data_IF_107238193323
#
_entry.id   IF_107238193323
#
_cell.length_a   1.000
_cell.length_b   1.000
_cell.length_c   1.000
_cell.angle_alpha   90.00
_cell.angle_beta   90.00
_cell.angle_gamma   90.00
#
_symmetry.space_group_name_H-M   'P 1'
#
loop_
_entity.id
_entity.type
_entity.pdbx_description
1 polymer ?
#
# COMPACT_ATOMS: atom_id res chain seq x y z
N UNK A 1 6.23 15.67 -4.18
CA UNK A 1 5.65 14.93 -3.61
C UNK A 1 4.06 14.97 -3.63
N UNK A 2 3.41 14.82 -4.03
CA UNK A 2 1.78 15.43 -4.16
C UNK A 2 0.87 15.21 -2.77
N UNK A 3 1.31 14.42 -2.01
CA UNK A 3 1.04 14.08 -0.34
C UNK A 3 -0.28 13.17 -0.93
N UNK A 4 -0.58 12.79 -2.28
CA UNK A 4 -1.53 11.52 -2.70
C UNK A 4 -1.69 10.54 -1.44
N UNK A 5 -0.53 9.60 -1.98
CA UNK A 5 -0.73 8.53 -0.33
C UNK A 5 -1.16 8.70 0.76
N UNK A 6 -0.56 9.88 1.06
CA UNK A 6 -1.28 10.09 2.64
C UNK A 6 -2.45 10.32 2.56
N UNK A 7 -2.79 10.84 1.97
CA UNK A 7 -4.58 11.03 1.84
C UNK A 7 -5.14 10.02 1.99
N UNK A 8 -5.26 8.69 0.58
CA UNK A 8 -5.19 7.71 0.74
C UNK A 8 -5.12 6.88 2.45
N UNK A 9 -4.31 6.64 2.73
CA UNK A 9 -3.83 6.56 4.07
C UNK A 9 -4.51 6.89 5.21
N UNK A 10 -4.79 8.26 4.77
CA UNK A 10 -5.64 9.20 5.99
C UNK A 10 -7.35 8.38 6.16
N UNK A 11 -7.38 8.00 4.78
CA UNK A 11 -8.94 7.98 4.49
C UNK A 11 -9.29 6.84 5.38
N UNK A 12 -8.34 5.53 4.92
CA UNK A 12 -8.99 4.17 5.04
C UNK A 12 -8.53 4.17 6.46
N UNK A 13 -7.73 4.83 7.35
CA UNK A 13 -7.61 4.68 8.65
C UNK A 13 -8.75 5.31 9.37
N UNK A 14 -9.49 6.20 8.75
CA UNK A 14 -10.06 6.78 9.14
C UNK A 14 -11.72 5.99 9.70
N UNK A 15 -11.66 5.57 8.29
CA UNK A 15 -12.66 4.59 7.96
C UNK A 15 -13.23 3.80 9.11
N UNK A 16 -11.94 2.91 9.16
CA UNK A 16 -11.78 1.67 9.80
C UNK A 16 -11.82 1.98 11.46
N UNK A 17 -11.48 3.21 11.77
CA UNK A 17 -11.36 3.28 13.01
C UNK A 17 -10.07 2.63 14.14
N UNK A 18 -9.79 3.59 14.85
CA UNK A 18 -9.03 3.27 16.10
C UNK A 18 -8.77 1.60 16.51
N UNK A 19 -10.29 1.24 16.54
CA UNK A 19 -10.44 -0.33 17.02
C UNK A 19 -9.70 -1.42 15.66
N UNK A 20 -9.60 -0.78 14.65
CA UNK A 20 -9.01 -2.13 13.65
C UNK A 20 -8.05 -1.67 12.63
N UNK A 21 -7.21 -0.94 13.82
CA UNK A 21 -5.69 0.00 13.75
C UNK A 21 -5.01 -0.74 12.65
N UNK A 22 -4.62 -1.88 12.62
CA UNK A 22 -3.84 -3.43 12.10
C UNK A 22 -4.17 -3.47 10.73
N UNK A 23 -5.36 -3.85 10.35
CA UNK A 23 -5.96 -3.98 9.40
C UNK A 23 -6.18 -3.01 8.51
N UNK A 24 -6.56 -1.80 9.25
CA UNK A 24 -6.35 -0.10 8.61
C UNK A 24 -4.76 0.33 8.11
N UNK A 25 -4.10 -0.35 8.13
CA UNK A 25 -2.45 -0.06 8.11
C UNK A 25 -1.80 -0.65 7.03
N UNK A 26 -2.26 -2.17 7.16
CA UNK A 26 -2.47 -3.24 6.13
C UNK A 26 -2.98 -3.16 5.03
N UNK A 27 -4.11 -2.43 5.10
CA UNK A 27 -5.15 -2.43 3.48
C UNK A 27 -4.62 -1.26 3.10
N UNK A 28 -3.83 0.21 3.86
CA UNK A 28 -3.71 1.24 3.27
C UNK A 28 -2.45 0.97 2.68
N UNK A 29 -1.14 0.26 3.38
CA UNK A 29 -0.04 0.12 2.65
C UNK A 29 0.19 -1.27 1.45
N UNK A 30 -1.23 -2.02 1.70
CA UNK A 30 -1.46 -2.79 0.59
C UNK A 30 -1.90 -2.55 -0.80
N UNK A 31 -2.78 -0.98 -0.62
CA UNK A 31 -3.49 -0.28 -1.89
C UNK A 31 -2.01 0.57 -2.48
N UNK A 32 -1.35 1.22 -1.50
CA UNK A 32 -0.49 1.79 -2.27
C UNK A 32 0.62 0.89 -2.60
N UNK A 33 0.66 -0.10 -2.49
CA UNK A 33 1.76 -1.15 -3.40
C UNK A 33 1.18 -1.96 -3.96
N UNK A 34 -0.13 -2.02 -4.19
CA UNK A 34 -1.02 -2.29 -5.39
C UNK A 34 -0.92 -1.21 -6.90
N UNK A 35 -1.15 -0.28 -6.65
CA UNK A 35 -0.98 0.61 -7.04
C UNK A 35 0.95 1.01 -8.14
N UNK A 36 1.35 0.38 -7.58
CA UNK A 36 3.22 -0.52 -7.93
C UNK A 36 3.87 1.06 -7.65
N UNK A 37 3.84 1.79 -5.76
CA UNK A 37 4.39 2.37 -4.77
C UNK A 37 5.49 0.91 -4.26
N UNK A 38 6.99 1.11 -4.30
CA UNK A 38 7.49 0.40 -3.65
C UNK A 38 7.34 -0.04 -1.73
N UNK A 39 7.45 -0.94 -0.97
CA UNK A 39 6.55 -1.05 -0.16
C UNK A 39 7.18 -0.22 1.13
N UNK A 40 9.11 0.11 0.74
CA UNK A 40 9.90 0.63 1.68
C UNK A 40 9.20 2.17 1.23
N UNK A 41 9.18 2.84 0.34
CA UNK A 41 7.81 4.06 0.60
C UNK A 41 6.52 4.49 0.61
N UNK A 42 6.07 3.18 0.44
CA UNK A 42 4.68 2.91 1.46
C UNK A 42 4.58 3.23 2.90
N UNK A 43 5.50 1.89 3.29
CA UNK A 43 5.91 2.18 4.51
C UNK A 43 6.02 3.61 5.29
N UNK A 44 7.07 4.19 4.77
CA UNK A 44 8.03 5.66 4.77
C UNK A 44 6.42 6.54 5.37
N UNK A 45 5.76 6.40 4.08
CA UNK A 45 4.42 7.70 3.86
C UNK A 45 3.82 7.24 5.02
N UNK A 46 3.09 6.07 5.14
CA UNK A 46 2.26 5.46 6.31
C UNK A 46 2.72 6.19 7.89
N UNK A 47 4.41 5.57 8.23
CA UNK A 47 4.59 5.59 9.13
C UNK A 47 4.14 6.71 10.25
N UNK A 48 4.46 7.92 10.29
CA UNK A 48 3.59 9.12 11.01
C UNK A 48 2.38 9.00 11.23
N UNK A 49 1.54 8.16 10.34
CA UNK A 49 0.53 8.78 10.75
C UNK A 49 0.12 7.36 11.86
N UNK A 50 0.69 5.72 11.34
CA UNK A 50 0.52 4.68 12.38
C UNK A 50 1.31 4.89 13.32
N UNK A 51 2.61 6.19 13.99
CA UNK A 51 3.32 6.16 14.74
C UNK A 51 2.28 7.05 15.98
N UNK A 52 1.38 7.96 15.56
CA UNK A 52 0.72 8.66 15.91
C UNK A 52 -0.37 8.02 16.84
N UNK A 53 -0.99 7.03 15.87
CA UNK A 53 -2.06 6.48 16.42
C UNK A 53 -1.26 5.44 17.78
N UNK A 54 -0.56 4.95 17.43
CA UNK A 54 0.09 3.92 18.10
C UNK A 54 0.52 4.40 19.52
N UNK A 55 1.23 6.01 19.49
CA UNK A 55 1.09 6.35 20.79
C UNK A 55 -0.21 6.43 21.47
N UNK A 56 -1.01 7.39 20.69
CA UNK A 56 -2.24 6.87 21.07
C UNK A 56 -3.24 5.79 22.03
N UNK A 57 -2.73 4.91 21.46
CA UNK A 57 -3.32 3.30 21.54
C UNK A 57 -2.39 2.70 22.53
N UNK A 58 -1.67 3.08 22.78
CA UNK A 58 -0.23 2.67 23.82
C UNK A 58 0.06 0.96 22.89
N UNK A 59 0.53 1.41 21.49
CA UNK A 59 0.39 0.12 20.67
C UNK A 59 2.31 0.08 20.60
N UNK A 60 2.96 -1.26 20.29
CA UNK A 60 4.96 -1.04 19.83
C UNK A 60 4.75 -0.63 18.63
N UNK A 61 5.60 0.24 18.14
CA UNK A 61 5.78 0.66 16.97
C UNK A 61 6.34 -0.66 16.02
N UNK A 62 6.69 -1.71 16.43
CA UNK A 62 7.60 -2.72 15.67
C UNK A 62 6.22 -3.53 15.23
N UNK A 63 4.83 -3.53 15.89
CA UNK A 63 3.37 -4.30 15.53
C UNK A 63 3.16 -3.45 14.27
N UNK A 64 3.26 -1.91 14.25
CA UNK A 64 2.95 -1.25 13.62
C UNK A 64 3.52 -1.62 12.00
N UNK A 65 4.42 -1.60 12.61
CA UNK A 65 5.39 -2.02 10.78
C UNK A 65 5.40 -3.11 10.60
N UNK A 66 4.66 -4.14 11.43
CA UNK A 66 4.82 -5.67 10.49
C UNK A 66 3.50 -5.56 10.08
N UNK A 67 2.73 -4.82 10.62
CA UNK A 67 0.95 -4.78 9.92
C UNK A 67 1.23 -3.88 8.65
N UNK A 68 2.06 -2.83 8.51
CA UNK A 68 2.26 -2.36 6.99
C UNK A 68 3.03 -2.81 6.44
N UNK A 69 3.98 -3.42 6.64
CA UNK A 69 5.02 -4.80 5.84
C UNK A 69 3.48 -5.98 5.52
N UNK A 70 3.49 -6.75 6.61
CA UNK A 70 2.35 -7.79 5.69
C UNK A 70 1.45 -7.07 5.08
N UNK A 71 0.63 -6.04 4.74
CA UNK A 71 -0.34 -5.42 4.19
C UNK A 71 -0.02 -5.01 2.78
N UNK A 72 1.79 -4.87 2.48
CA UNK A 72 2.73 -3.94 1.46
C UNK A 72 3.12 -5.20 0.86
N UNK A 73 3.54 -6.68 1.28
CA UNK A 73 3.89 -7.46 0.29
C UNK A 73 3.07 -7.89 -0.19
N UNK A 74 1.62 -8.15 0.38
CA UNK A 74 0.03 -8.47 -0.38
C UNK A 74 -0.17 -7.78 -1.74
N UNK A 75 0.26 -6.53 -1.55
CA UNK A 75 -0.27 -5.35 -2.65
C UNK A 75 1.10 -5.70 -3.73
N UNK A 76 2.32 -5.55 -3.34
CA UNK A 76 3.29 -6.02 -4.10
C UNK A 76 3.35 -7.27 -5.45
N UNK A 77 3.13 -8.35 -4.38
CA UNK A 77 2.85 -9.10 -5.66
C UNK A 77 1.42 -9.48 -6.74
N UNK A 78 0.58 -8.36 -6.38
CA UNK A 78 -0.33 -7.98 -7.51
C UNK A 78 -0.03 -6.49 -8.06
N UNK A 79 0.73 -5.72 -8.23
CA UNK A 79 1.68 -4.69 -8.45
C UNK A 79 2.57 -5.08 -9.81
N UNK A 80 2.54 -3.73 -10.65
CA UNK A 80 3.17 -4.08 -11.60
C UNK A 80 4.52 -3.12 -11.25
N UNK A 81 5.55 -4.04 -10.14
CA UNK A 81 6.67 -3.35 -9.39
C UNK A 81 7.79 -3.95 -10.30
N UNK A 82 8.99 -3.51 -10.56
CA UNK A 82 10.05 -4.53 -10.66
C UNK A 82 10.41 -5.94 -10.40
N UNK A 83 9.74 -6.30 -9.76
CA UNK A 83 10.19 -7.73 -8.71
C UNK A 83 9.23 -8.61 -9.63
N UNK A 84 8.16 -8.06 -10.01
CA UNK A 84 6.72 -8.82 -10.73
C UNK A 84 7.40 -8.81 -11.94
N UNK A 85 7.81 -7.70 -12.65
CA UNK A 85 7.40 -7.44 -14.30
C UNK A 85 9.31 -8.10 -14.56
N UNK A 86 9.88 -8.54 -13.56
CA UNK A 86 11.24 -9.03 -13.62
C UNK A 86 10.79 -10.74 -13.50
N UNK A 87 9.76 -11.22 -12.58
CA UNK A 87 9.45 -12.63 -12.90
C UNK A 87 8.53 -12.77 -14.19
N UNK A 88 8.04 -12.08 -14.12
CA UNK A 88 7.30 -12.37 -15.31
C UNK A 88 7.97 -12.39 -16.92
N UNK A 89 8.95 -11.37 -16.65
CA UNK A 89 9.65 -11.46 -17.62
C UNK A 89 10.70 -13.19 -17.91
N UNK A 90 11.66 -13.32 -16.72
CA UNK A 90 12.27 -14.70 -16.90
C UNK A 90 11.35 -15.46 -17.07
N UNK A 91 9.79 -16.13 -16.46
CA UNK A 91 9.18 -17.40 -16.91
C UNK A 91 8.33 -17.07 -18.41
N UNK A 92 8.53 -16.12 -18.82
CA UNK A 92 7.81 -15.69 -20.34
C UNK A 92 6.31 -15.79 -20.00
N UNK A 93 5.98 -15.04 -19.06
CA UNK A 93 4.80 -15.03 -18.77
C UNK A 93 4.02 -13.44 -19.03
N UNK A 94 2.89 -13.44 -19.11
CA UNK A 94 1.94 -12.36 -19.42
C UNK A 94 2.29 -11.49 -18.01
N UNK A 95 2.51 -10.36 -17.99
CA UNK A 95 2.71 -9.50 -16.89
C UNK A 95 0.95 -9.28 -15.75
N UNK A 96 0.01 -9.10 -16.81
CA UNK A 96 -1.31 -8.87 -16.51
C UNK A 96 -1.53 -10.16 -15.63
N UNK A 97 -1.70 -11.27 -16.33
CA UNK A 97 -1.73 -12.33 -16.29
C UNK A 97 -0.70 -13.18 -14.56
N UNK A 98 0.02 -12.50 -14.35
CA UNK A 98 0.92 -12.54 -13.27
C UNK A 98 -0.13 -12.12 -11.89
N UNK A 99 -0.47 -10.93 -12.61
CA UNK A 99 -0.63 -9.96 -11.78
C UNK A 99 -1.91 -10.42 -11.05
N UNK A 100 -2.91 -10.92 -12.20
CA UNK A 100 -4.90 -11.26 -11.62
C UNK A 100 -4.36 -12.55 -11.24
N UNK A 101 -3.38 -13.67 -11.15
CA UNK A 101 -3.63 -14.77 -10.47
C UNK A 101 -3.23 -14.66 -9.07
N UNK A 102 -1.97 -13.64 -8.49
CA UNK A 102 -1.74 -13.49 -7.33
C UNK A 102 -2.85 -12.46 -6.54
N UNK A 103 -3.98 -12.32 -7.11
CA UNK A 103 -5.11 -11.65 -6.35
C UNK A 103 -5.59 -12.15 -5.33
N UNK A 104 -6.13 -13.72 -5.68
CA UNK A 104 -5.99 -14.72 -4.70
C UNK A 104 -4.82 -14.74 -3.73
N UNK A 105 -4.01 -14.90 -3.56
CA UNK A 105 -2.73 -15.21 -2.89
C UNK A 105 -2.88 -13.71 -2.00
N UNK A 106 -2.90 -13.04 -2.34
CA UNK A 106 -2.90 -11.43 -1.93
C UNK A 106 -3.78 -11.24 -0.96
N UNK A 107 -4.89 -12.02 -1.19
CA UNK A 107 -6.07 -11.49 -0.37
C UNK A 107 -5.88 -12.45 0.72
N UNK A 108 -5.59 -13.94 0.47
CA UNK A 108 -4.97 -14.74 1.67
C UNK A 108 -4.10 -14.09 2.33
N UNK A 109 -3.06 -13.62 1.86
CA UNK A 109 -1.96 -13.05 2.75
C UNK A 109 -2.50 -12.07 3.96
N UNK A 110 -3.33 -10.96 3.13
CA UNK A 110 -3.63 -10.30 4.10
C UNK A 110 -4.15 -10.69 5.33
N UNK A 111 -5.44 -11.58 4.60
CA UNK A 111 -6.38 -12.08 5.95
C UNK A 111 -5.19 -12.52 6.94
N UNK A 112 -4.56 -13.23 6.62
CA UNK A 112 -3.20 -14.42 7.25
C UNK A 112 -2.20 -13.27 8.32
N UNK A 113 -2.23 -12.32 7.48
CA UNK A 113 -1.51 -10.86 8.18
C UNK A 113 -2.15 -10.02 9.62
N UNK A 114 -4.17 -10.27 9.16
CA UNK A 114 -4.69 -9.07 10.26
C UNK A 114 -5.26 -10.16 10.99
N UNK A 115 -5.57 -11.39 11.10
CA UNK A 115 -6.33 -12.49 11.50
C UNK A 115 -5.15 -13.51 12.77
N UNK A 116 -4.45 -13.51 11.98
CA UNK A 116 -2.84 -14.59 12.27
C UNK A 116 -1.99 -14.04 13.33
N UNK A 117 -1.23 -13.04 11.96
CA UNK A 117 0.14 -12.54 12.80
C UNK A 117 -0.13 -11.83 13.99
N UNK A 118 -1.61 -10.77 13.81
CA UNK A 118 -1.44 -9.64 14.44
C UNK A 118 -2.55 -10.22 15.78
N UNK A 119 -2.71 -11.36 15.86
CA UNK A 119 -2.93 -11.99 17.03
C UNK A 119 -2.10 -12.68 17.90
N UNK A 120 -1.31 -13.25 17.34
CA UNK A 120 0.38 -13.80 17.75
C UNK A 120 0.71 -12.98 18.43
N UNK A 121 1.24 -11.55 17.86
CA UNK A 121 2.44 -10.86 18.59
C UNK A 121 1.61 -9.84 19.56
N UNK A 122 2.61 -10.09 20.38
CA UNK A 122 2.53 -8.77 21.61
C UNK A 122 2.27 -7.53 21.51
N UNK A 123 1.00 -6.50 21.55
CA UNK A 123 0.37 -5.34 21.06
C UNK A 123 0.67 -4.28 21.94
N UNK A 124 0.96 -4.31 23.17
CA UNK A 124 1.70 -3.71 23.78
C UNK A 124 2.92 -3.26 23.57
N UNK A 125 3.14 -1.59 24.20
CA UNK A 125 4.68 -1.09 24.63
C UNK A 125 5.32 -2.32 25.39
N UNK A 126 6.35 -2.54 25.15
CA UNK A 126 7.57 -3.13 26.25
C UNK A 126 8.59 -2.05 26.27
N UNK A 127 8.62 -1.45 27.30
CA UNK A 127 9.21 0.15 27.48
C UNK A 127 10.77 0.41 27.08
N UNK A 128 10.87 0.42 25.99
CA UNK A 128 12.19 0.68 25.36
C UNK A 128 11.80 2.07 24.51
N UNK A 129 12.18 2.78 24.69
CA UNK A 129 12.38 4.36 23.99
C UNK A 129 13.13 4.44 23.30
N UNK A 130 12.40 4.71 21.89
CA UNK A 130 12.86 5.12 20.51
C UNK A 130 12.66 6.43 20.73
N UNK A 131 13.17 7.63 21.11
CA UNK A 131 12.51 8.97 20.78
C UNK A 131 12.57 8.57 19.04
N UNK A 132 11.63 8.68 18.67
CA UNK A 132 11.47 9.13 16.73
C UNK A 132 11.09 10.64 17.15
N UNK A 133 11.92 11.52 16.23
CA UNK A 133 11.74 12.84 16.26
C UNK A 133 10.26 13.17 15.31
N UNK A 134 9.59 13.86 15.20
CA UNK A 134 8.11 14.40 15.00
C UNK A 134 8.37 15.21 13.51
N UNK A 135 8.13 14.56 12.67
CA UNK A 135 8.37 15.05 11.23
C UNK A 135 7.03 15.27 11.33
N UNK A 136 6.61 16.79 11.77
CA UNK A 136 5.22 17.65 11.28
C UNK A 136 5.77 18.09 10.27
N UNK A 137 4.90 17.51 8.83
CA UNK A 137 4.41 17.97 7.68
C UNK A 137 3.11 18.70 7.73
N UNK A 138 3.23 20.15 7.82
CA UNK A 138 1.73 20.81 7.81
C UNK A 138 2.07 21.31 6.28
N UNK A 139 1.58 20.05 5.39
CA UNK A 139 1.66 20.27 3.79
C UNK A 139 -0.14 20.21 3.91
N UNK A 140 -1.00 21.22 3.03
CA UNK A 140 -2.01 20.77 2.49
C UNK A 140 -2.26 19.45 1.81
N UNK A 141 -2.91 18.61 2.34
CA UNK A 141 -3.54 17.32 1.61
C UNK A 141 -4.30 17.33 0.44
N UNK A 142 -3.75 16.92 -0.89
CA UNK A 142 -5.11 16.80 -1.61
C UNK A 142 -6.38 16.30 -1.59
N UNK A 143 -7.16 16.52 -2.42
CA UNK A 143 -8.57 15.86 -1.83
C UNK A 143 -8.59 14.75 -2.61
N UNK A 144 -9.39 13.65 -1.75
CA UNK A 144 -9.20 12.31 -1.74
C UNK A 144 -9.57 11.49 -3.54
N UNK A 145 -10.37 12.31 -4.27
CA UNK A 145 -10.47 12.06 -5.47
C UNK A 145 -9.42 12.45 -6.28
N UNK A 146 -9.07 13.52 -6.36
CA UNK A 146 -8.01 13.89 -6.97
C UNK A 146 -6.65 13.03 -6.78
N UNK A 147 -6.57 12.05 -5.18
CA UNK A 147 -5.08 11.24 -4.90
C UNK A 147 -5.70 10.28 -5.65
N UNK A 148 -6.91 9.59 -5.81
CA UNK A 148 -7.33 8.49 -6.63
C UNK A 148 -6.86 8.39 -7.96
N UNK A 149 -6.89 9.80 -8.90
CA UNK A 149 -6.86 9.65 -10.21
C UNK A 149 -5.60 9.08 -10.85
N UNK A 150 -4.41 9.01 -10.63
CA UNK A 150 -3.52 8.31 -10.97
C UNK A 150 -2.91 6.74 -10.75
N UNK A 151 -3.26 6.30 -9.52
CA UNK A 151 -3.83 4.86 -9.34
C UNK A 151 -4.79 4.53 -10.18
N UNK A 152 -6.20 5.28 -10.36
CA UNK A 152 -7.34 4.58 -11.16
C UNK A 152 -6.79 4.67 -12.64
N UNK A 153 -6.12 5.42 -13.00
CA UNK A 153 -5.66 5.44 -14.76
C UNK A 153 -4.66 4.12 -15.06
N UNK A 154 -3.96 4.24 -13.88
CA UNK A 154 -2.58 3.65 -14.27
C UNK A 154 -3.58 1.74 -14.08
N UNK A 155 -4.19 1.69 -13.20
CA UNK A 155 -5.16 0.04 -13.13
C UNK A 155 -6.17 0.19 -14.24
N UNK A 156 -6.83 0.94 -14.64
CA UNK A 156 -7.72 0.76 -15.80
C UNK A 156 -7.01 0.16 -17.19
N UNK A 157 -5.76 1.14 -17.22
CA UNK A 157 -4.50 0.74 -18.75
C UNK A 157 -4.17 -0.55 -18.76
N UNK A 158 -3.38 -0.92 -17.66
CA UNK A 158 -3.00 -2.42 -17.65
C UNK A 158 -4.27 -3.71 -17.29
N UNK A 159 -5.48 -3.12 -17.09
CA UNK A 159 -6.37 -3.72 -16.96
C UNK A 159 -7.17 -4.22 -18.52
N UNK A 160 -6.52 -3.47 -19.45
CA UNK A 160 -7.40 -3.12 -20.84
C UNK A 160 -6.93 -4.85 -21.43
N UNK A 161 -5.97 -5.31 -21.29
CA UNK A 161 -5.48 -6.51 -21.99
C UNK A 161 -5.81 -7.41 -21.66
N UNK A 162 -6.78 -8.23 -20.26
CA UNK A 162 -7.30 -9.02 -19.76
C UNK A 162 -9.19 -9.25 -19.72
N UNK A 163 -9.13 -7.72 -20.22
CA UNK A 163 -10.68 -7.24 -20.35
C UNK A 163 -11.22 -6.94 -21.63
N UNK A 164 -9.62 -6.45 -22.69
CA UNK A 164 -10.53 -6.17 -23.73
C UNK A 164 -8.95 -6.83 -25.27
N UNK A 165 -8.02 -7.43 -24.61
CA UNK A 165 -7.01 -8.08 -25.28
C UNK A 165 -6.23 -6.93 -25.88
N UNK A 166 -6.33 -5.65 -25.46
CA UNK A 166 -5.04 -4.45 -25.25
C UNK A 166 -4.47 -4.49 -24.42
N UNK A 167 -2.94 -4.61 -24.99
CA UNK A 167 -1.77 -4.42 -24.61
C UNK A 167 -1.61 -2.97 -24.49
N UNK A 168 -0.97 -2.68 -23.66
CA UNK A 168 -0.75 -1.79 -22.71
C UNK A 168 0.37 -1.72 -21.74
N UNK A 169 1.47 -1.83 -22.06
CA UNK A 169 2.86 -1.74 -21.98
C UNK A 169 3.08 -1.14 -20.78
N UNK A 170 3.38 -1.89 -19.36
CA UNK A 170 3.44 -1.04 -17.60
C UNK A 170 4.35 0.23 -17.68
N UNK A 171 5.48 0.33 -19.07
CA UNK A 171 6.56 1.22 -19.16
C UNK A 171 5.62 2.19 -19.65
N UNK A 172 4.45 2.10 -20.51
CA UNK A 172 3.63 3.44 -20.45
C UNK A 172 2.94 3.80 -20.05
N UNK A 173 1.97 2.77 -19.08
CA UNK A 173 0.50 2.75 -18.48
C UNK A 173 0.59 3.72 -16.94
N UNK A 174 2.90 3.02 -16.26
CA UNK A 174 2.94 4.16 -15.16
C UNK A 174 3.18 5.87 -15.27
N UNK A 175 3.87 6.23 -16.34
CA UNK A 175 3.97 7.22 -16.55
C UNK A 175 2.70 7.99 -16.66
N UNK A 176 2.16 7.47 -18.04
CA UNK A 176 0.46 8.09 -18.21
C UNK A 176 -0.01 8.28 -16.77
N UNK A 177 -0.44 7.50 -16.02
CA UNK A 177 -0.97 7.68 -14.64
C UNK A 177 -0.19 8.36 -13.83
N UNK A 178 0.80 8.34 -13.88
CA UNK A 178 1.54 9.82 -13.21
C UNK A 178 1.25 11.10 -13.73
N UNK A 179 1.42 11.46 -14.53
CA UNK A 179 0.91 12.79 -15.42
C UNK A 179 -0.22 13.31 -15.08
N UNK A 180 -1.48 12.30 -15.12
CA UNK A 180 -2.42 12.56 -15.13
C UNK A 180 -3.09 13.08 -13.66
N UNK A 181 -1.89 11.98 -12.16
CA UNK A 181 -2.06 12.54 -10.78
C UNK A 181 -1.24 13.86 -11.00
N UNK A 182 -1.43 14.51 -11.66
CA UNK A 182 -0.33 15.83 -11.32
C UNK A 182 -0.79 17.07 -11.94
N UNK A 183 -1.93 16.91 -12.67
CA UNK A 183 -2.99 17.48 -13.53
C UNK A 183 -4.26 17.93 -12.03
#
# INVERSE_FOLDING_TARGET
KTGAATTISNAIINTLGEKRVFAALALATMLLCTVGVFIDVAVITVAPIALSIGKRLGLSPSVLLIAMIGGGKCGNIVSPNPNTIIAAENFKADLSSVMFYNVLPAVIGLLFTIFVIMRLIPKRLTNNGTKQEEVADDKQLPSLASSLVAPIITIILLALRPVAGITVDPLIALPIGGICGIL
#
